data_IF_005906968242
#
_entry.id   IF_005906968242
#
_cell.length_a   1.000
_cell.length_b   1.000
_cell.length_c   1.000
_cell.angle_alpha   90.00
_cell.angle_beta   90.00
_cell.angle_gamma   90.00
#
_symmetry.space_group_name_H-M   'P 1'
#
loop_
_entity.id
_entity.type
_entity.pdbx_description
1 polymer ?
#
# COMPACT_ATOMS: atom_id res chain seq x y z
N UNK A 1 18.69 21.30 -25.48
CA UNK A 1 17.98 20.85 -24.11
C UNK A 1 16.92 19.77 -24.76
N UNK A 2 16.75 18.82 -25.08
CA UNK A 2 15.49 18.09 -25.09
C UNK A 2 15.33 16.69 -24.42
N UNK A 3 16.29 15.79 -24.15
CA UNK A 3 16.32 14.33 -23.12
C UNK A 3 15.96 14.45 -21.81
N UNK A 4 15.61 15.95 -20.97
CA UNK A 4 15.21 15.72 -19.65
C UNK A 4 13.68 15.07 -19.56
N UNK A 5 12.89 15.50 -20.28
CA UNK A 5 11.81 15.54 -20.31
C UNK A 5 11.05 13.87 -20.41
N UNK A 6 11.56 13.42 -21.41
CA UNK A 6 11.57 11.74 -21.51
C UNK A 6 11.48 11.02 -20.70
N UNK A 7 12.46 11.07 -19.50
CA UNK A 7 13.37 10.72 -18.88
C UNK A 7 11.77 10.64 -17.42
N UNK A 8 11.44 12.11 -17.47
CA UNK A 8 10.74 12.42 -15.76
C UNK A 8 9.21 11.73 -16.28
N UNK A 9 8.45 11.71 -17.76
CA UNK A 9 7.43 11.19 -18.01
C UNK A 9 8.09 9.73 -17.73
N UNK A 10 8.81 8.90 -18.07
CA UNK A 10 8.91 7.28 -17.79
C UNK A 10 8.94 6.68 -16.79
N UNK A 11 9.27 8.23 -15.93
CA UNK A 11 9.93 7.51 -14.38
C UNK A 11 8.00 8.09 -13.87
N UNK A 12 7.68 8.96 -14.20
CA UNK A 12 6.13 9.56 -13.50
C UNK A 12 5.02 7.87 -13.83
N UNK A 13 5.57 7.49 -14.46
CA UNK A 13 4.87 5.99 -15.38
C UNK A 13 4.91 4.70 -14.47
N UNK A 14 6.55 4.74 -14.30
CA UNK A 14 7.06 3.76 -13.58
C UNK A 14 6.54 3.85 -11.80
N UNK A 15 6.17 4.69 -11.33
CA UNK A 15 6.00 5.51 -10.14
C UNK A 15 4.42 4.91 -10.13
N UNK A 16 3.52 5.22 -10.78
CA UNK A 16 2.04 4.92 -10.87
C UNK A 16 1.80 3.60 -10.39
N UNK A 17 2.64 2.50 -11.79
CA UNK A 17 2.65 1.23 -12.17
C UNK A 17 2.97 0.72 -10.32
N UNK A 18 4.25 1.68 -10.09
CA UNK A 18 4.53 1.06 -8.69
C UNK A 18 3.46 0.56 -7.76
N UNK A 19 2.90 2.47 -7.20
CA UNK A 19 1.65 2.68 -6.77
C UNK A 19 0.65 1.69 -6.97
N UNK A 20 0.13 1.36 -7.80
CA UNK A 20 -0.83 0.47 -8.26
C UNK A 20 -0.79 -1.34 -7.76
N UNK A 21 0.91 -1.67 -7.94
CA UNK A 21 0.79 -3.29 -7.34
C UNK A 21 0.96 -2.79 -5.92
N UNK A 22 1.56 -1.49 -5.48
CA UNK A 22 1.30 -1.74 -3.74
C UNK A 22 0.19 -1.91 -3.44
N UNK A 23 -0.63 -1.27 -4.02
CA UNK A 23 -2.09 -1.30 -3.79
C UNK A 23 -2.52 -2.67 -4.28
N UNK A 24 -2.67 -3.49 -4.90
CA UNK A 24 -2.90 -4.78 -5.11
C UNK A 24 -2.34 -5.53 -4.02
N UNK A 25 -1.19 -5.09 -3.57
CA UNK A 25 -0.19 -6.38 -2.43
C UNK A 25 -1.77 -6.03 -1.22
N UNK A 26 -2.00 -4.80 -0.80
CA UNK A 26 -2.64 -4.55 0.23
C UNK A 26 -3.66 -5.22 0.30
N UNK A 27 -4.72 -5.13 -1.10
CA UNK A 27 -5.99 -6.39 -1.33
C UNK A 27 -5.60 -7.68 -0.56
N UNK A 28 -4.24 -8.25 -1.37
CA UNK A 28 -4.10 -9.67 -1.14
C UNK A 28 -3.75 -10.04 0.52
N UNK A 29 -3.42 -9.09 1.06
CA UNK A 29 -3.05 -8.65 2.50
C UNK A 29 -4.35 -8.74 3.24
N UNK A 30 -5.35 -7.73 2.78
CA UNK A 30 -6.26 -8.11 3.62
C UNK A 30 -7.58 -9.29 3.11
N UNK A 31 -7.30 -9.79 1.96
CA UNK A 31 -7.64 -11.54 1.94
C UNK A 31 -7.00 -12.41 2.63
N UNK A 32 -5.67 -12.12 2.93
CA UNK A 32 -4.84 -13.17 3.60
C UNK A 32 -5.39 -12.91 5.28
N UNK A 33 -5.43 -11.75 5.81
CA UNK A 33 -6.25 -11.23 6.94
C UNK A 33 -7.46 -12.01 7.24
N UNK A 34 -8.71 -11.94 6.57
CA UNK A 34 -9.81 -12.45 6.50
C UNK A 34 -9.87 -13.88 6.47
N UNK A 35 -9.00 -14.98 5.42
CA UNK A 35 -9.22 -16.50 5.71
C UNK A 35 -8.13 -16.31 6.75
N UNK A 36 -7.61 -15.64 7.39
CA UNK A 36 -6.95 -16.43 9.22
C UNK A 36 -7.74 -15.94 9.78
N UNK A 37 -8.58 -15.13 10.05
CA UNK A 37 -9.46 -14.67 11.10
C UNK A 37 -10.68 -15.58 10.76
N UNK A 38 -11.24 -16.37 9.81
CA UNK A 38 -11.96 -17.08 9.53
C UNK A 38 -11.19 -18.45 9.85
N UNK A 39 -10.54 -18.79 9.54
CA UNK A 39 -9.56 -19.98 9.96
C UNK A 39 -9.90 -20.23 11.37
N UNK A 40 -9.34 -19.00 12.10
CA UNK A 40 -9.44 -19.18 13.56
C UNK A 40 -10.75 -19.11 14.40
N UNK A 41 -11.83 -18.73 13.61
CA UNK A 41 -12.83 -18.16 14.15
C UNK A 41 -13.10 -16.71 15.02
N UNK A 42 -11.84 -15.80 14.62
CA UNK A 42 -11.43 -14.90 15.91
C UNK A 42 -11.32 -13.76 14.81
N UNK A 43 -12.47 -12.98 15.31
CA UNK A 43 -12.46 -11.59 13.88
C UNK A 43 -12.13 -10.12 14.69
N UNK A 44 -12.43 -10.17 16.10
CA UNK A 44 -11.75 -8.87 16.91
C UNK A 44 -10.82 -8.95 17.48
N UNK A 45 -10.11 -7.91 16.70
CA UNK A 45 -8.52 -7.61 17.29
C UNK A 45 -8.28 -7.13 18.48
N UNK A 46 -8.93 -7.22 18.99
CA UNK A 46 -8.90 -7.34 20.57
C UNK A 46 -9.34 -8.49 21.85
N UNK A 47 -9.81 -8.89 21.03
CA UNK A 47 -9.42 -10.66 21.59
C UNK A 47 -8.71 -10.98 21.80
N UNK A 48 -7.95 -11.77 23.14
CA UNK A 48 -6.41 -12.13 23.51
C UNK A 48 -6.09 -13.15 22.91
N UNK A 49 -7.08 -14.32 21.91
CA UNK A 49 -6.85 -15.34 21.27
C UNK A 49 -6.54 -14.98 20.01
N UNK A 50 -6.91 -13.79 19.56
CA UNK A 50 -6.60 -13.36 18.08
C UNK A 50 -5.64 -13.38 17.14
N UNK A 51 -5.62 -14.15 16.04
CA UNK A 51 -4.26 -15.22 15.75
C UNK A 51 -3.15 -13.68 15.26
N UNK A 52 -2.00 -14.44 15.54
CA UNK A 52 -0.77 -13.45 15.59
C UNK A 52 -0.15 -12.84 14.04
N UNK A 53 -0.83 -13.82 13.37
CA UNK A 53 -0.75 -14.07 11.93
C UNK A 53 -1.59 -13.03 11.64
N UNK A 54 -2.29 -12.56 11.84
CA UNK A 54 -3.51 -11.81 10.82
C UNK A 54 -2.92 -10.08 11.65
N UNK A 55 -2.35 -10.12 12.91
CA UNK A 55 -1.92 -9.14 13.39
C UNK A 55 -0.80 -8.46 13.05
N UNK A 56 -0.20 -9.79 12.67
CA UNK A 56 1.03 -9.06 11.59
C UNK A 56 1.04 -8.95 10.14
N UNK A 57 -0.12 -9.46 9.37
CA UNK A 57 -0.56 -8.72 8.59
C UNK A 57 -1.27 -7.57 9.03
N UNK A 58 -2.01 -7.14 9.37
CA UNK A 58 -2.36 -5.93 9.57
C UNK A 58 -1.56 -4.66 9.68
N UNK A 59 -0.73 -5.16 10.53
CA UNK A 59 0.39 -4.00 10.93
C UNK A 59 1.45 -3.64 9.82
N UNK A 60 2.24 -4.77 8.85
CA UNK A 60 2.40 -4.70 7.87
C UNK A 60 1.70 -3.67 6.44
N UNK A 61 0.50 -4.11 6.85
CA UNK A 61 -0.69 -3.60 5.45
C UNK A 61 -0.25 -1.94 5.66
N UNK A 62 -0.71 -1.68 7.23
CA UNK A 62 -0.96 -0.24 7.23
C UNK A 62 0.42 0.47 7.15
N UNK A 63 1.56 -0.41 7.60
CA UNK A 63 2.82 0.51 7.11
C UNK A 63 3.24 0.74 5.27
N UNK A 64 2.36 -0.30 5.06
CA UNK A 64 2.50 -0.22 3.27
C UNK A 64 1.80 0.80 2.59
N UNK A 65 0.64 1.02 3.32
CA UNK A 65 -0.69 2.24 3.06
C UNK A 65 0.09 3.48 3.47
N UNK A 66 0.85 3.43 4.69
CA UNK A 66 1.62 4.78 4.96
C UNK A 66 2.59 5.00 3.67
N UNK A 67 3.21 3.92 3.53
CA UNK A 67 4.25 4.25 2.44
C UNK A 67 3.89 4.43 1.13
N UNK A 68 2.44 3.97 0.94
CA UNK A 68 1.97 4.37 -0.62
C UNK A 68 1.42 5.90 -0.62
N UNK A 69 1.28 6.12 0.98
CA UNK A 69 0.58 8.07 0.88
C UNK A 69 1.51 8.81 0.57
N UNK A 70 2.88 8.45 1.25
CA UNK A 70 4.34 9.17 0.69
C UNK A 70 4.34 9.26 -1.06
N UNK A 71 4.68 8.48 -1.26
CA UNK A 71 4.86 7.64 -3.26
C UNK A 71 3.56 8.65 -3.86
N UNK A 72 2.48 8.90 -3.35
CA UNK A 72 1.34 9.61 -4.14
C UNK A 72 1.37 10.37 -3.94
N UNK A 73 1.93 11.48 -2.96
CA UNK A 73 2.58 13.11 -2.61
C UNK A 73 3.26 12.87 -3.68
N UNK A 74 4.44 12.14 -3.59
CA UNK A 74 5.16 12.31 -5.30
C UNK A 74 4.86 12.36 -6.41
N UNK A 75 3.79 11.81 -6.69
CA UNK A 75 2.70 12.29 -8.08
C UNK A 75 1.74 13.61 -8.35
N UNK A 76 1.47 13.96 -7.13
CA UNK A 76 0.93 15.30 -7.20
C UNK A 76 2.28 16.33 -7.62
N UNK A 77 1.75 16.96 -8.98
CA UNK A 77 2.42 17.86 -9.90
C UNK A 77 2.93 19.24 -8.65
N UNK A 78 4.14 20.27 -8.79
CA UNK A 78 4.09 20.84 -8.01
C UNK A 78 3.42 21.78 -8.22
N UNK A 79 2.36 22.51 -8.83
CA UNK A 79 0.85 23.27 -9.02
C UNK A 79 0.49 23.85 -8.38
N UNK A 80 0.52 23.42 -6.53
CA UNK A 80 -0.17 24.39 -5.50
C UNK A 80 0.75 24.93 -4.67
N UNK A 81 1.27 26.18 -5.66
CA UNK A 81 2.23 27.23 -4.64
C UNK A 81 2.23 28.32 -5.61
N UNK A 82 1.06 28.79 -5.83
CA UNK A 82 0.81 30.52 -6.39
C UNK A 82 0.46 31.45 -5.62
#
# INVERSE_FOLDING_TARGET
MQKMSRSGAAGELQLNALIADLWWRVRLMNTDILEEEARAGVFDVREPTYPLLALNLRSRRDNLVSTIGVLEQRTKPASEAA
#
